data_IF_667889745380
#
_entry.id   IF_667889745380
#
_cell.length_a   1.000
_cell.length_b   1.000
_cell.length_c   1.000
_cell.angle_alpha   90.00
_cell.angle_beta   90.00
_cell.angle_gamma   90.00
#
_symmetry.space_group_name_H-M   'P 1'
#
loop_
_entity.id
_entity.type
_entity.pdbx_description
1 polymer ?
#
# COMPACT_ATOMS: atom_id res chain seq x y z
N UNK A 1 15.26 33.27 5.48
CA UNK A 1 14.81 32.29 6.71
C UNK A 1 13.11 32.55 6.15
N UNK A 2 12.46 31.22 5.10
CA UNK A 2 11.54 31.56 4.28
C UNK A 2 10.55 30.50 5.80
N UNK A 3 9.22 31.49 6.01
CA UNK A 3 8.79 31.13 7.22
C UNK A 3 7.86 29.98 6.68
N UNK A 4 7.54 29.42 8.37
CA UNK A 4 7.05 27.50 8.00
C UNK A 4 5.96 27.53 7.68
N UNK A 5 5.26 27.37 6.95
CA UNK A 5 3.78 27.27 6.64
C UNK A 5 2.92 26.00 7.51
N UNK A 6 2.33 25.96 8.87
CA UNK A 6 2.22 25.53 10.03
C UNK A 6 1.02 24.71 9.29
N UNK A 7 0.83 23.53 9.29
CA UNK A 7 -0.53 22.56 8.66
C UNK A 7 -0.75 21.54 9.79
N UNK A 8 -0.97 21.95 11.24
CA UNK A 8 -0.97 21.37 12.02
C UNK A 8 -3.16 20.45 12.38
N UNK A 9 -3.50 21.00 11.54
CA UNK A 9 -5.08 21.02 11.18
C UNK A 9 -5.28 19.90 10.46
N UNK A 10 -4.40 18.64 9.53
CA UNK A 10 -4.53 17.44 8.64
C UNK A 10 -5.13 16.24 9.50
N UNK A 11 -6.15 15.71 9.52
CA UNK A 11 -6.47 14.69 10.88
C UNK A 11 -6.07 13.05 10.19
N UNK A 12 -5.19 12.90 9.15
CA UNK A 12 -4.76 11.91 9.01
C UNK A 12 -3.12 11.62 9.81
N UNK A 13 -3.28 10.67 10.85
CA UNK A 13 -1.81 10.78 11.86
C UNK A 13 -0.96 9.47 10.96
N UNK A 14 -1.29 9.15 9.68
CA UNK A 14 -0.34 8.73 8.77
C UNK A 14 0.40 9.59 8.05
N UNK A 15 -0.18 10.67 7.94
CA UNK A 15 0.45 12.17 7.36
C UNK A 15 1.53 12.64 7.77
N UNK A 16 1.47 12.54 9.61
CA UNK A 16 2.49 13.12 10.05
C UNK A 16 3.53 12.50 10.38
N UNK A 17 3.47 10.89 10.00
CA UNK A 17 5.32 10.24 10.24
C UNK A 17 5.96 10.47 9.01
N UNK A 18 5.48 10.86 7.94
CA UNK A 18 6.26 10.39 6.62
C UNK A 18 6.47 11.90 6.06
N UNK A 19 7.36 12.79 6.88
CA UNK A 19 7.29 14.15 6.46
C UNK A 19 8.95 14.48 5.72
N UNK A 20 9.34 13.23 5.11
CA UNK A 20 9.93 13.32 4.36
C UNK A 20 9.83 12.76 2.89
N UNK A 21 8.70 13.25 2.39
CA UNK A 21 7.98 13.87 1.30
C UNK A 21 8.35 13.13 0.01
N UNK A 22 8.95 11.98 -0.60
CA UNK A 22 9.90 11.12 -1.78
C UNK A 22 8.30 9.98 -1.65
N UNK A 23 8.22 9.53 -1.18
CA UNK A 23 7.48 7.93 -1.32
C UNK A 23 5.64 8.32 -0.78
N UNK A 24 5.69 9.08 0.20
CA UNK A 24 4.52 9.28 1.16
C UNK A 24 3.37 9.75 -0.31
N UNK A 25 3.79 10.44 -1.31
CA UNK A 25 2.75 10.90 -2.21
C UNK A 25 2.30 9.60 -2.51
N UNK A 26 2.77 8.55 -3.08
CA UNK A 26 2.64 7.01 -3.92
C UNK A 26 1.21 6.92 -3.07
N UNK A 27 1.75 6.44 -2.11
CA UNK A 27 0.36 5.67 -0.95
C UNK A 27 -0.47 6.90 -1.01
N UNK A 28 -0.69 7.82 -1.11
CA UNK A 28 -2.07 8.54 -1.10
C UNK A 28 -2.46 8.66 -2.58
N UNK A 29 -1.52 9.09 -3.15
CA UNK A 29 -2.13 8.78 -4.85
C UNK A 29 -2.91 7.53 -5.19
N UNK A 30 -2.60 5.90 -4.74
CA UNK A 30 -3.36 4.78 -4.49
C UNK A 30 -4.34 5.25 -3.47
N UNK A 31 -4.20 5.34 -2.81
CA UNK A 31 -5.44 5.55 -1.70
C UNK A 31 -6.78 6.40 -2.46
N UNK A 32 -6.30 7.68 -2.75
CA UNK A 32 -7.32 8.19 -3.75
C UNK A 32 -7.98 6.97 -5.05
N UNK A 33 -6.80 6.79 -5.50
CA UNK A 33 -7.24 5.90 -6.76
C UNK A 33 -8.11 4.78 -6.11
N UNK A 34 -8.12 4.02 -5.43
CA UNK A 34 -9.14 3.19 -4.29
C UNK A 34 -9.81 3.51 -4.52
N UNK A 35 -10.22 5.37 -4.02
CA UNK A 35 -11.62 5.64 -4.01
C UNK A 35 -12.28 6.11 -4.93
N UNK A 36 -11.74 5.84 -6.24
CA UNK A 36 -12.53 6.09 -7.46
C UNK A 36 -11.73 7.65 -8.53
N UNK A 37 -10.70 7.86 -7.62
CA UNK A 37 -10.68 9.38 -8.57
C UNK A 37 -9.29 9.07 -9.52
N UNK A 38 -9.75 9.24 -10.62
CA UNK A 38 -8.82 9.11 -11.74
C UNK A 38 -8.31 10.19 -12.69
N UNK A 39 -8.64 11.23 -11.94
CA UNK A 39 -8.44 12.79 -12.98
C UNK A 39 -7.15 13.53 -12.37
N UNK A 40 -6.16 14.28 -12.84
CA UNK A 40 -5.85 14.64 -12.19
C UNK A 40 -5.80 16.55 -11.12
N UNK A 41 -6.88 16.99 -11.55
CA UNK A 41 -7.80 18.23 -10.51
C UNK A 41 -8.32 17.24 -9.67
N UNK A 42 -9.05 16.07 -9.57
CA UNK A 42 -9.20 15.56 -8.60
C UNK A 42 -7.94 14.70 -7.79
N UNK A 43 -7.03 14.44 -7.89
CA UNK A 43 -5.81 14.33 -7.10
C UNK A 43 -5.51 15.72 -6.81
N UNK A 44 -5.29 16.71 -7.64
CA UNK A 44 -4.83 17.59 -6.48
C UNK A 44 -5.69 18.42 -5.83
N UNK A 45 -6.45 18.55 -5.98
CA UNK A 45 -7.82 19.00 -5.19
C UNK A 45 -7.97 18.00 -3.50
N UNK A 46 -8.00 17.07 -4.26
CA UNK A 46 -7.70 15.93 -2.63
C UNK A 46 -6.38 16.09 -1.79
N UNK A 47 -5.66 16.01 -2.54
CA UNK A 47 -3.91 16.37 -1.53
C UNK A 47 -3.65 17.62 -1.21
N UNK A 48 -4.05 18.27 -1.64
CA UNK A 48 -3.74 19.99 -1.60
C UNK A 48 -1.97 20.38 -2.06
N UNK A 49 -1.65 19.09 -3.26
CA UNK A 49 -0.56 19.01 -3.41
C UNK A 49 0.15 20.22 -4.77
N UNK A 50 0.66 21.03 -4.96
CA UNK A 50 1.51 21.28 -6.64
C UNK A 50 1.48 20.68 -7.48
N UNK A 51 0.93 21.47 -8.17
CA UNK A 51 0.53 20.66 -9.86
C UNK A 51 2.15 20.10 -9.98
N UNK A 52 3.36 20.68 -10.21
CA UNK A 52 4.50 20.18 -10.21
C UNK A 52 5.39 18.84 -9.68
N UNK A 53 4.51 19.05 -8.64
CA UNK A 53 5.21 17.67 -7.67
C UNK A 53 3.95 16.37 -8.20
N UNK A 54 2.83 16.53 -8.32
CA UNK A 54 1.85 15.82 -8.86
C UNK A 54 2.06 15.17 -9.93
N UNK A 55 2.42 16.03 -11.24
CA UNK A 55 2.72 15.23 -12.38
C UNK A 55 4.33 14.36 -12.20
N UNK A 56 5.41 14.80 -11.12
CA UNK A 56 6.49 13.97 -11.15
C UNK A 56 5.76 13.29 -10.56
N UNK A 57 5.49 12.27 -9.43
CA UNK A 57 4.86 11.49 -9.11
C UNK A 57 3.87 10.54 -9.89
N UNK A 58 2.23 11.23 -10.53
CA UNK A 58 1.71 10.38 -11.59
C UNK A 58 2.79 9.72 -12.90
N UNK A 59 3.96 10.44 -13.07
CA UNK A 59 4.82 9.76 -13.79
C UNK A 59 5.71 9.07 -13.15
N UNK A 60 5.84 9.27 -12.63
CA UNK A 60 7.07 7.74 -11.70
C UNK A 60 5.94 6.62 -11.37
N UNK A 61 4.92 6.85 -11.07
CA UNK A 61 3.86 5.42 -10.58
C UNK A 61 3.46 5.30 -12.49
N UNK A 62 3.76 5.52 -13.36
CA UNK A 62 3.06 5.14 -14.66
C UNK A 62 4.43 4.53 -15.14
N UNK A 63 5.41 4.90 -14.64
CA UNK A 63 6.87 4.26 -15.30
C UNK A 63 7.03 3.25 -14.28
N UNK A 64 6.59 2.97 -13.39
CA UNK A 64 6.49 1.68 -11.85
C UNK A 64 5.80 1.09 -12.13
N UNK A 65 4.58 1.39 -13.45
CA UNK A 65 3.54 0.05 -13.71
C UNK A 65 2.53 -0.13 -12.46
N UNK A 66 2.24 1.00 -11.74
CA UNK A 66 1.15 1.37 -10.56
C UNK A 66 0.08 2.15 -11.60
N UNK A 67 -0.05 2.98 -11.90
CA UNK A 67 -0.99 3.71 -13.06
C UNK A 67 -0.70 3.49 -14.37
N UNK A 68 -1.59 3.42 -15.06
CA UNK A 68 -1.49 3.75 -16.73
C UNK A 68 -2.43 5.02 -17.03
N UNK A 69 -1.70 5.57 -17.80
CA UNK A 69 -2.16 6.70 -18.84
C UNK A 69 -3.07 7.10 -19.95
N UNK A 70 -4.39 6.61 -19.41
CA UNK A 70 -4.98 6.47 -20.83
C UNK A 70 -6.03 7.65 -21.16
N UNK A 71 -6.19 8.49 -22.07
CA UNK A 71 -6.88 9.09 -22.86
C UNK A 71 -8.27 8.51 -23.24
N UNK A 72 -9.19 9.79 -22.21
CA UNK A 72 -10.52 9.34 -22.07
C UNK A 72 -11.16 10.72 -22.66
N UNK A 73 -10.94 11.90 -23.34
CA UNK A 73 -11.37 12.36 -24.44
C UNK A 73 -10.35 13.04 -25.33
N UNK A 74 -10.65 12.87 -26.37
CA UNK A 74 -9.68 13.56 -27.40
C UNK A 74 -9.60 14.85 -28.11
N UNK A 75 -10.76 15.31 -27.87
CA UNK A 75 -10.76 16.91 -27.86
C UNK A 75 -11.98 17.62 -27.19
N UNK A 76 -11.17 18.33 -26.21
CA UNK A 76 -10.20 18.83 -25.66
C UNK A 76 -9.16 17.12 -25.24
N UNK A 77 -7.96 17.14 -25.45
CA UNK A 77 -7.54 15.70 -25.24
C UNK A 77 -7.04 15.80 -23.25
N UNK A 78 -8.11 15.18 -23.25
CA UNK A 78 -7.77 14.51 -21.40
C UNK A 78 -7.14 13.12 -21.07
N UNK A 79 -6.68 12.89 -19.92
CA UNK A 79 -6.12 11.80 -19.83
C UNK A 79 -6.85 11.60 -18.07
N UNK A 80 -6.88 10.72 -17.88
CA UNK A 80 -6.97 9.85 -16.61
C UNK A 80 -5.96 8.70 -16.23
N UNK A 81 -5.75 8.57 -14.91
CA UNK A 81 -4.58 7.75 -14.51
C UNK A 81 -5.71 6.21 -13.51
N UNK A 82 -5.79 5.53 -14.19
CA UNK A 82 -6.10 4.29 -13.73
C UNK A 82 -4.89 3.08 -13.14
N UNK A 83 -5.52 2.48 -12.13
CA UNK A 83 -4.77 1.76 -11.16
C UNK A 83 -4.58 0.16 -12.41
N UNK A 84 -3.46 -0.40 -12.28
CA UNK A 84 -3.44 -1.26 -13.30
C UNK A 84 -3.49 -2.86 -11.98
N UNK A 85 -3.06 -3.92 -12.37
CA UNK A 85 -2.93 -5.14 -11.66
C UNK A 85 -2.50 -4.92 -10.68
N UNK A 86 -0.99 -4.73 -10.48
CA UNK A 86 0.27 -4.67 -9.73
C UNK A 86 -0.20 -3.58 -8.80
N UNK A 87 -0.89 -2.47 -8.98
CA UNK A 87 -1.18 -1.54 -8.46
C UNK A 87 -2.93 -2.14 -7.29
N UNK A 88 -3.28 -2.75 -7.75
CA UNK A 88 -4.80 -3.07 -7.25
C UNK A 88 -4.05 -4.62 -6.01
N UNK A 89 -2.98 -4.96 -6.50
CA UNK A 89 -2.42 -6.07 -5.36
C UNK A 89 -1.79 -5.16 -4.27
N UNK A 90 -1.70 -3.92 -4.45
CA UNK A 90 -1.15 -3.20 -2.88
C UNK A 90 -2.12 -2.90 -2.31
N UNK A 91 -3.35 -3.15 -2.51
CA UNK A 91 -4.74 -2.49 -1.55
C UNK A 91 -4.82 -3.02 -0.23
N UNK A 92 -3.88 -4.32 -0.04
CA UNK A 92 -4.31 -5.04 1.86
C UNK A 92 -3.11 -4.03 2.22
N UNK A 93 -2.17 -3.77 1.79
CA UNK A 93 -1.18 -2.66 2.48
C UNK A 93 -1.22 -1.13 2.62
N UNK A 94 -2.51 -1.02 2.04
CA UNK A 94 -3.43 0.28 2.21
C UNK A 94 -4.23 -0.20 3.78
N UNK A 95 -4.87 -1.11 4.00
CA UNK A 95 -6.03 -1.40 4.91
C UNK A 95 -5.04 -1.58 6.36
N UNK A 96 -4.46 -2.70 6.13
CA UNK A 96 -3.43 -2.61 7.21
C UNK A 96 -2.33 -1.41 7.71
N UNK A 97 -2.42 -0.78 7.08
CA UNK A 97 -1.18 0.91 7.31
C UNK A 97 -2.88 1.80 7.88
N UNK A 98 -3.83 1.40 7.37
CA UNK A 98 -5.00 2.25 7.85
C UNK A 98 -5.35 1.82 9.85
N UNK A 99 -5.16 0.75 9.63
CA UNK A 99 -6.11 -0.09 10.99
C UNK A 99 -4.81 0.09 12.08
N UNK A 100 -3.15 -0.16 11.16
CA UNK A 100 -1.73 0.63 12.74
C UNK A 100 -2.30 1.91 12.91
N UNK A 101 -2.87 3.40 12.01
CA UNK A 101 -3.11 4.35 12.21
C UNK A 101 -4.38 4.59 13.26
N UNK A 102 -5.36 4.09 12.73
CA UNK A 102 -6.21 3.90 13.39
C UNK A 102 -6.02 3.36 14.90
N UNK A 103 -5.25 2.88 15.06
CA UNK A 103 -5.19 2.03 16.63
C UNK A 103 -3.99 2.94 17.67
N UNK A 104 -2.93 3.32 17.31
CA UNK A 104 -1.58 4.00 17.72
C UNK A 104 -1.90 5.86 17.24
N UNK A 105 -2.40 6.29 16.43
CA UNK A 105 -2.03 7.74 15.95
C UNK A 105 -3.64 8.21 15.88
N UNK A 106 -4.77 7.93 16.45
CA UNK A 106 -6.21 8.48 16.61
C UNK A 106 -6.69 8.32 17.77
N UNK A 107 -6.21 9.57 18.79
CA UNK A 107 -6.51 9.29 20.44
C UNK A 107 -7.96 9.75 20.10
N UNK A 108 -8.63 10.24 19.48
CA UNK A 108 -10.08 10.88 19.34
C UNK A 108 -11.03 10.32 18.90
N UNK A 109 -10.52 8.72 18.57
CA UNK A 109 -10.90 7.42 17.37
C UNK A 109 -11.25 7.70 15.98
N UNK A 110 -11.02 6.74 15.39
CA UNK A 110 -10.95 6.51 14.11
C UNK A 110 -11.84 7.44 13.05
N UNK A 111 -11.26 8.19 11.95
CA UNK A 111 -11.71 9.46 11.20
C UNK A 111 -12.32 8.10 9.90
N UNK A 112 -11.61 7.29 9.44
CA UNK A 112 -11.54 6.52 8.46
C UNK A 112 -11.56 5.44 9.30
N UNK A 113 -12.68 4.14 8.34
CA UNK A 113 -12.83 2.85 8.66
C UNK A 113 -13.40 2.18 8.04
N UNK A 114 -12.85 0.69 7.62
CA UNK A 114 -12.91 -0.48 6.47
C UNK A 114 -14.66 -1.27 6.94
N UNK A 115 -15.29 -1.10 6.34
CA UNK A 115 -16.70 -1.84 6.45
C UNK A 115 -16.97 -2.45 5.46
N UNK A 116 -17.92 -3.77 5.97
CA UNK A 116 -18.39 -4.40 4.89
C UNK A 116 -19.75 -3.76 4.66
N UNK A 117 -19.49 -3.95 3.13
CA UNK A 117 -20.73 -3.19 2.47
C UNK A 117 -22.00 -3.37 2.06
N UNK A 118 -22.06 -4.51 2.44
CA UNK A 118 -23.60 -5.43 2.15
C UNK A 118 -24.00 -5.42 4.05
N UNK A 119 -23.47 -4.71 4.63
CA UNK A 119 -24.22 -4.34 6.13
C UNK A 119 -23.45 -3.56 6.85
N UNK A 120 -22.94 -2.84 6.66
CA UNK A 120 -21.97 -1.37 6.89
C UNK A 120 -21.45 -1.76 8.06
N UNK A 121 -21.16 -3.41 8.78
CA UNK A 121 -20.14 -3.23 10.31
C UNK A 121 -18.77 -2.85 10.02
N UNK A 122 -18.06 -2.64 10.97
CA UNK A 122 -16.61 -2.12 10.70
C UNK A 122 -16.19 -3.62 10.46
N UNK A 123 -14.61 -3.52 9.56
CA UNK A 123 -14.09 -4.54 9.54
C UNK A 123 -12.59 -4.20 10.11
N UNK A 124 -12.02 -5.23 11.09
CA UNK A 124 -10.39 -4.77 11.42
C UNK A 124 -9.63 -6.19 10.29
N UNK A 125 -9.09 -5.14 9.84
CA UNK A 125 -8.42 -5.90 8.73
C UNK A 125 -7.19 -7.20 9.28
N UNK A 126 -7.32 -8.84 9.22
CA UNK A 126 -6.34 -9.27 9.74
C UNK A 126 -5.62 -10.00 8.73
N UNK A 127 -3.99 -10.37 9.00
CA UNK A 127 -3.26 -11.37 7.62
C UNK A 127 -3.13 -12.40 8.15
N UNK A 128 -3.42 -13.28 7.03
CA UNK A 128 -4.18 -14.77 7.42
C UNK A 128 -2.91 -15.22 5.98
N UNK A 129 -2.51 -16.67 6.94
CA UNK A 129 -1.96 -17.64 5.77
C UNK A 129 -3.27 -18.27 5.08
N UNK A 130 -2.81 -17.87 3.89
CA UNK A 130 -3.66 -18.51 2.64
C UNK A 130 -4.46 -19.97 3.00
N UNK A 131 -4.09 -20.48 3.25
CA UNK A 131 -3.85 -22.58 3.15
C UNK A 131 -4.69 -22.66 4.58
N UNK A 132 -4.36 -22.47 5.50
CA UNK A 132 -4.42 -23.00 6.82
C UNK A 132 -5.23 -21.45 7.65
N UNK A 133 -5.88 -20.54 7.44
CA UNK A 133 -6.50 -19.20 7.77
C UNK A 133 -6.08 -18.98 8.98
N UNK A 134 -4.21 -19.37 9.48
CA UNK A 134 -3.63 -19.19 10.33
C UNK A 134 -3.36 -17.36 10.45
N UNK A 135 -3.62 -16.56 11.85
CA UNK A 135 -3.60 -15.52 11.52
C UNK A 135 -1.78 -15.28 11.98
N UNK A 136 -1.22 -14.41 10.39
CA UNK A 136 0.27 -14.49 10.77
C UNK A 136 1.27 -13.52 11.60
N UNK A 137 0.05 -13.01 12.49
CA UNK A 137 0.87 -11.98 13.52
C UNK A 137 0.54 -12.94 15.40
N UNK A 138 -0.56 -13.91 15.00
CA UNK A 138 -0.16 -15.04 16.23
C UNK A 138 0.68 -15.56 16.97
N UNK A 139 1.86 -15.41 16.34
CA UNK A 139 3.08 -16.02 16.70
C UNK A 139 3.12 -17.38 15.87
N UNK A 140 4.71 -18.15 15.61
CA UNK A 140 4.64 -19.14 14.97
C UNK A 140 4.70 -19.61 13.37
N UNK A 141 4.99 -18.14 12.89
CA UNK A 141 5.36 -17.59 11.41
C UNK A 141 6.80 -16.78 11.87
N UNK A 142 7.74 -17.19 10.51
CA UNK A 142 8.91 -16.21 11.08
C UNK A 142 9.14 -16.06 9.45
N UNK A 143 10.17 -15.50 9.00
CA UNK A 143 10.89 -15.01 7.95
C UNK A 143 11.76 -15.84 7.65
N UNK A 144 11.93 -16.60 6.29
CA UNK A 144 12.86 -17.54 5.93
C UNK A 144 12.91 -17.46 4.59
N UNK A 145 14.58 -17.79 4.18
CA UNK A 145 14.67 -17.38 2.36
C UNK A 145 13.89 -18.52 1.89
N UNK A 146 13.41 -17.91 0.71
CA UNK A 146 13.24 -18.99 -0.44
C UNK A 146 14.35 -19.42 -1.14
N UNK A 147 13.39 -20.33 -2.08
CA UNK A 147 14.22 -21.43 -2.96
C UNK A 147 15.37 -20.19 -3.98
N UNK A 148 15.23 -18.79 -4.40
CA UNK A 148 15.91 -18.30 -5.36
C UNK A 148 16.54 -17.36 -4.46
N UNK A 149 16.94 -17.09 -3.28
CA UNK A 149 18.04 -16.19 -1.94
C UNK A 149 19.34 -16.44 -2.77
N UNK A 150 19.39 -14.89 -2.96
CA UNK A 150 20.90 -15.08 -2.51
C UNK A 150 21.82 -15.15 -1.75
N UNK A 151 23.00 -14.98 -1.87
CA UNK A 151 24.26 -15.84 -1.01
C UNK A 151 23.97 -14.43 0.70
N UNK A 152 23.73 -13.20 -0.73
CA UNK A 152 23.64 -12.45 0.73
C UNK A 152 22.42 -11.82 1.35
N UNK A 153 21.24 -12.79 0.65
CA UNK A 153 19.80 -12.82 1.46
C UNK A 153 19.59 -13.69 2.54
N UNK A 154 20.52 -15.29 2.60
CA UNK A 154 20.67 -16.04 3.18
C UNK A 154 21.66 -15.49 4.42
N UNK A 155 22.88 -15.03 3.97
CA UNK A 155 23.47 -14.17 5.14
C UNK A 155 22.24 -13.18 6.20
N UNK A 156 21.86 -12.63 5.47
CA UNK A 156 21.18 -11.33 6.25
C UNK A 156 19.99 -12.14 7.19
N UNK A 157 19.11 -13.56 6.78
CA UNK A 157 18.25 -14.19 7.41
C UNK A 157 18.58 -15.56 8.16
N UNK A 158 19.99 -15.59 8.09
CA UNK A 158 20.55 -16.77 8.51
C UNK A 158 20.14 -17.20 10.11
N UNK A 159 19.70 -16.08 11.25
CA UNK A 159 19.46 -15.95 12.24
C UNK A 159 17.84 -16.45 12.47
N UNK A 160 17.10 -16.09 11.51
CA UNK A 160 15.96 -17.05 11.66
C UNK A 160 15.90 -17.65 10.92
N UNK A 161 16.29 -18.34 9.75
CA UNK A 161 16.46 -20.01 9.54
C UNK A 161 17.21 -21.09 10.57
N UNK A 162 18.46 -20.33 11.09
CA UNK A 162 19.12 -21.44 11.97
C UNK A 162 18.24 -21.86 13.08
N UNK A 163 17.60 -20.17 13.90
CA UNK A 163 16.99 -20.16 15.22
C UNK A 163 15.38 -21.04 15.01
N UNK A 164 15.27 -21.40 13.61
CA UNK A 164 13.85 -22.14 13.62
C UNK A 164 13.76 -23.74 13.87
N UNK A 165 15.44 -23.47 12.94
CA UNK A 165 15.19 -25.44 12.79
C UNK A 165 14.28 -25.82 11.36
N UNK A 166 14.32 -24.66 10.70
CA UNK A 166 13.73 -24.78 9.82
C UNK A 166 14.43 -25.29 8.60
N UNK A 167 14.45 -26.38 7.24
CA UNK A 167 14.90 -26.78 6.39
C UNK A 167 14.47 -25.42 5.51
N UNK A 168 15.63 -24.76 4.39
CA UNK A 168 15.27 -24.20 3.31
C UNK A 168 13.74 -24.18 2.58
N UNK A 169 12.85 -23.52 2.52
CA UNK A 169 11.55 -23.69 2.06
C UNK A 169 11.76 -24.00 0.25
N UNK A 170 11.31 -25.84 0.55
CA UNK A 170 11.45 -25.74 -0.97
C UNK A 170 10.02 -25.76 -1.49
N UNK A 171 9.65 -25.38 -2.93
CA UNK A 171 8.39 -24.67 -3.55
C UNK A 171 8.01 -26.14 -3.32
N UNK A 172 6.62 -26.53 -2.57
CA UNK A 172 5.45 -27.39 -2.41
C UNK A 172 4.89 -26.73 -2.94
N UNK A 173 4.38 -26.69 -4.25
CA UNK A 173 2.89 -25.92 -4.94
C UNK A 173 2.93 -25.58 -6.32
N UNK A 174 3.56 -26.23 -7.30
CA UNK A 174 3.11 -26.22 -8.61
C UNK A 174 3.09 -27.37 -9.34
N UNK A 175 2.54 -28.85 -8.92
CA UNK A 175 2.19 -29.69 -9.53
C UNK A 175 0.85 -30.40 -9.32
N UNK A 176 -0.35 -29.84 -9.25
CA UNK A 176 -1.74 -30.84 -9.90
C UNK A 176 -2.98 -30.01 -10.27
N UNK A 177 -2.66 -30.09 -11.23
CA UNK A 177 -4.19 -29.69 -11.96
C UNK A 177 -4.16 -29.32 -13.18
N UNK A 178 -3.86 -30.47 -14.70
CA UNK A 178 -4.08 -30.71 -15.78
C UNK A 178 -5.27 -31.51 -15.64
N UNK A 179 -6.11 -31.63 -16.12
CA UNK A 179 -7.43 -32.86 -16.08
C UNK A 179 -9.16 -32.06 -16.97
#
# INVERSE_FOLDING_TARGET
MVAKTSFETRPCPIARSLDEVGEWWSILLLRDAFQGLTRFDQFQKSLDIAPNILTRRLNSLVERGLFEKRAYCERPLRHEYVLTAKARDFRPVLLTLLAWGNRHLAPEGPSLVVVDTADGRWADPVLVDKETGRELDSGGFTLATGPRASDRMRQRYRFSSEGSGLPLVENGGQEARSR
#
